data_IF_191031945128
#
_entry.id   IF_191031945128
#
_cell.length_a   1.000
_cell.length_b   1.000
_cell.length_c   1.000
_cell.angle_alpha   90.00
_cell.angle_beta   90.00
_cell.angle_gamma   90.00
#
_symmetry.space_group_name_H-M   'P 1'
#
loop_
_entity.id
_entity.type
_entity.pdbx_description
1 polymer ?
#
# COMPACT_ATOMS: atom_id res chain seq x y z
N UNK A 1 -26.88 23.14 -4.55
CA UNK A 1 -26.14 22.77 -3.20
C UNK A 1 -25.00 21.59 -3.54
N UNK A 2 -24.05 21.88 -3.70
CA UNK A 2 -22.85 21.04 -3.66
C UNK A 2 -22.00 20.82 -2.50
N UNK A 3 -22.71 19.84 -1.65
CA UNK A 3 -21.72 19.31 -0.40
C UNK A 3 -20.18 18.95 -0.84
N UNK A 4 -19.40 19.35 -1.19
CA UNK A 4 -17.89 19.09 -1.08
C UNK A 4 -18.08 18.48 0.12
N UNK A 5 -18.21 17.29 0.48
CA UNK A 5 -17.74 16.43 2.04
C UNK A 5 -16.40 16.75 1.69
N UNK A 6 -15.79 17.11 2.39
CA UNK A 6 -14.40 17.01 2.77
C UNK A 6 -13.80 15.58 2.80
N UNK A 7 -13.38 14.89 1.48
CA UNK A 7 -12.83 13.75 1.77
C UNK A 7 -11.26 14.20 2.33
N UNK A 8 -11.37 13.54 3.76
CA UNK A 8 -10.12 13.23 4.25
C UNK A 8 -9.66 12.18 3.47
N UNK A 9 -8.18 12.92 2.91
CA UNK A 9 -7.62 12.23 2.36
C UNK A 9 -6.19 11.97 3.28
N UNK A 10 -5.59 10.95 3.46
CA UNK A 10 -4.48 10.76 3.72
C UNK A 10 -3.32 9.98 3.11
N UNK A 11 -2.54 10.11 2.68
CA UNK A 11 -1.68 9.67 1.95
C UNK A 11 -0.10 9.27 3.12
N UNK A 12 -0.29 7.71 2.73
CA UNK A 12 1.14 7.42 3.06
C UNK A 12 2.07 6.58 2.82
N UNK A 13 3.32 6.96 2.95
CA UNK A 13 4.50 5.68 2.39
C UNK A 13 4.36 4.06 2.48
N UNK A 14 4.23 3.63 2.34
CA UNK A 14 5.58 2.15 2.63
C UNK A 14 6.75 1.98 1.93
N UNK A 15 7.51 1.45 3.08
CA UNK A 15 8.54 0.96 3.06
C UNK A 15 8.16 -0.49 3.20
N UNK A 16 8.79 -1.28 1.36
CA UNK A 16 8.27 -2.14 0.81
C UNK A 16 9.62 -3.41 0.86
N UNK A 17 11.07 -2.60 0.76
CA UNK A 17 12.42 -3.10 0.39
C UNK A 17 12.71 -4.67 0.98
N UNK A 18 11.97 -4.66 2.56
CA UNK A 18 11.94 -6.38 2.89
C UNK A 18 11.39 -7.26 2.23
N UNK A 19 10.52 -6.66 1.59
CA UNK A 19 9.66 -7.67 0.33
C UNK A 19 10.32 -8.28 -0.75
N UNK A 20 10.94 -7.45 -1.27
CA UNK A 20 11.68 -8.07 -2.54
C UNK A 20 13.30 -7.81 -2.51
N UNK A 21 14.42 -8.58 -1.35
CA UNK A 21 15.46 -8.54 -1.02
C UNK A 21 16.33 -8.80 -2.75
N UNK A 22 14.90 -9.68 -4.06
CA UNK A 22 15.95 -9.86 -5.02
C UNK A 22 15.16 -9.76 -6.10
N UNK A 23 14.05 -8.65 -6.23
CA UNK A 23 13.02 -8.29 -7.37
C UNK A 23 12.90 -6.79 -7.62
N UNK A 24 13.38 -6.07 -6.31
CA UNK A 24 12.95 -4.83 -6.15
C UNK A 24 11.85 -4.05 -6.93
N UNK A 25 10.71 -4.32 -6.54
CA UNK A 25 9.35 -3.79 -6.97
C UNK A 25 9.57 -4.00 -8.68
N UNK A 26 10.31 -4.91 -9.05
CA UNK A 26 10.63 -4.79 -10.61
C UNK A 26 9.13 -6.27 -10.92
N UNK A 27 9.15 -7.06 -10.22
CA UNK A 27 8.33 -8.49 -10.14
C UNK A 27 6.75 -7.92 -10.28
N UNK A 28 6.39 -7.37 -11.45
CA UNK A 28 5.10 -7.48 -12.18
C UNK A 28 3.53 -7.95 -11.50
N UNK A 29 3.88 -8.99 -11.28
CA UNK A 29 3.41 -10.44 -10.37
C UNK A 29 3.07 -9.68 -8.73
N UNK A 30 3.83 -9.48 -8.36
CA UNK A 30 3.85 -9.10 -6.75
C UNK A 30 3.35 -7.73 -6.90
N UNK A 31 3.64 -6.37 -7.75
CA UNK A 31 2.82 -5.47 -8.04
C UNK A 31 1.31 -5.86 -8.26
N UNK A 32 0.78 -6.60 -8.96
CA UNK A 32 -0.59 -7.28 -9.62
C UNK A 32 -1.08 -7.63 -8.39
N UNK A 33 -0.55 -8.23 -7.78
CA UNK A 33 -1.10 -8.91 -5.92
C UNK A 33 -1.61 -7.93 -5.50
N UNK A 34 -0.40 -6.87 -5.08
CA UNK A 34 -0.55 -5.81 -4.03
C UNK A 34 -2.02 -4.92 -4.88
N UNK A 35 -1.79 -4.64 -5.70
CA UNK A 35 -2.72 -3.88 -6.68
C UNK A 35 -4.04 -4.32 -6.46
N UNK A 36 -4.40 -5.95 -6.76
CA UNK A 36 -5.61 -6.68 -6.55
C UNK A 36 -6.32 -6.70 -4.99
N UNK A 37 -5.71 -7.02 -4.16
CA UNK A 37 -5.59 -6.96 -2.83
C UNK A 37 -6.14 -5.86 -1.95
N UNK A 38 -5.08 -4.74 -2.69
CA UNK A 38 -5.54 -2.85 -2.01
C UNK A 38 -7.04 -2.75 -2.89
N UNK A 39 -6.89 -2.71 -4.17
CA UNK A 39 -8.64 -2.59 -4.75
C UNK A 39 -9.32 -2.64 -4.05
N UNK A 40 -10.00 -3.94 -3.12
CA UNK A 40 -10.80 -4.50 -2.39
C UNK A 40 -10.69 -4.11 -0.92
N UNK A 41 -10.35 -3.39 -1.08
CA UNK A 41 -10.25 -2.96 0.75
C UNK A 41 -11.26 -1.87 0.73
N UNK A 42 -12.26 -1.55 1.27
CA UNK A 42 -13.06 -0.24 1.78
C UNK A 42 -12.28 0.73 2.24
N UNK A 43 -12.39 1.99 1.85
CA UNK A 43 -12.27 3.43 2.09
C UNK A 43 -10.77 3.24 1.30
N UNK A 44 -9.61 2.56 0.62
CA UNK A 44 -8.64 2.66 -0.14
C UNK A 44 -9.01 3.69 -2.03
N UNK A 45 -8.68 4.46 -1.62
CA UNK A 45 -8.90 5.53 -3.12
C UNK A 45 -8.09 4.98 -4.32
N UNK A 46 -6.88 5.13 -4.10
CA UNK A 46 -5.71 4.48 -4.94
C UNK A 46 -4.40 4.01 -4.35
N UNK A 47 -3.65 3.64 -5.40
CA UNK A 47 -2.23 2.78 -4.98
C UNK A 47 -1.51 3.22 -6.43
N UNK A 48 -0.58 3.93 -5.98
CA UNK A 48 0.75 4.45 -6.85
C UNK A 48 2.20 3.73 -6.61
N UNK A 49 2.70 3.69 -7.11
CA UNK A 49 4.83 3.63 -6.85
C UNK A 49 5.23 4.36 -7.52
N UNK A 50 5.93 4.94 -6.49
CA UNK A 50 6.78 5.86 -6.64
C UNK A 50 8.46 6.22 -6.86
N UNK A 51 9.14 5.93 -7.65
CA UNK A 51 10.60 5.66 -7.48
C UNK A 51 10.76 4.23 -8.52
N UNK A 52 11.94 3.96 -8.04
CA UNK A 52 12.40 2.56 -8.84
C UNK A 52 13.39 1.80 -8.32
N UNK A 53 13.65 0.70 -8.57
CA UNK A 53 14.70 -0.04 -7.68
C UNK A 53 14.80 -0.13 -5.98
N UNK A 54 15.57 0.29 -5.55
CA UNK A 54 15.53 0.12 -3.97
C UNK A 54 15.21 1.14 -3.18
N UNK A 55 15.05 2.35 -4.24
CA UNK A 55 14.24 3.53 -3.70
C UNK A 55 12.48 3.37 -4.13
N UNK A 56 11.93 2.62 -4.71
CA UNK A 56 10.63 2.16 -4.82
C UNK A 56 9.68 1.92 -3.73
N UNK A 57 8.73 3.53 -3.45
CA UNK A 57 7.88 3.37 -2.57
C UNK A 57 7.06 2.97 -2.74
N UNK A 58 5.56 2.50 -2.15
CA UNK A 58 3.77 2.09 -2.36
C UNK A 58 3.93 3.58 -1.45
N UNK A 59 2.80 4.07 -2.82
CA UNK A 59 1.64 5.22 -2.19
C UNK A 59 0.14 4.79 -1.74
N UNK A 60 -0.11 4.93 -0.91
CA UNK A 60 -1.64 4.28 -0.08
C UNK A 60 -2.47 5.38 -0.28
N UNK A 61 -3.26 6.33 -1.45
CA UNK A 61 -4.28 7.17 -0.80
C UNK A 61 -5.34 6.38 -0.88
N UNK A 62 -6.25 7.22 0.60
CA UNK A 62 -7.08 6.19 1.33
C UNK A 62 -7.71 7.32 2.46
N UNK A 63 -8.87 7.02 2.75
CA UNK A 63 -9.97 7.50 3.34
C UNK A 63 -9.50 7.26 4.93
N UNK A 64 -9.38 8.06 5.94
CA UNK A 64 -8.93 7.84 7.35
C UNK A 64 -10.69 7.75 7.85
N UNK A 65 -11.33 8.33 7.85
CA UNK A 65 -12.35 8.33 8.28
C UNK A 65 -13.34 6.40 8.10
N UNK A 66 -12.62 6.01 6.91
CA UNK A 66 -13.07 4.34 6.53
C UNK A 66 -12.22 3.29 6.85
N UNK A 67 -10.89 3.96 6.87
CA UNK A 67 -10.01 2.99 7.18
C UNK A 67 -8.33 3.77 7.71
N UNK A 68 -7.77 3.03 8.93
CA UNK A 68 -6.38 3.78 9.50
C UNK A 68 -5.54 3.19 8.80
N UNK A 69 -4.45 3.92 8.72
CA UNK A 69 -2.81 3.12 8.20
C UNK A 69 -2.88 1.92 9.13
N UNK A 70 -2.98 1.75 10.03
CA UNK A 70 -2.79 0.40 10.61
C UNK A 70 -3.74 -0.57 10.46
N UNK A 71 -4.52 -0.17 9.69
CA UNK A 71 -5.96 -1.49 9.79
C UNK A 71 -5.02 -1.88 8.04
N UNK A 72 -4.67 -1.04 7.12
CA UNK A 72 -4.18 -0.98 5.76
C UNK A 72 -2.63 -1.71 5.98
N UNK A 73 -2.00 -1.95 6.68
CA UNK A 73 -0.51 -2.42 7.11
C UNK A 73 -1.03 -3.59 7.66
N UNK A 74 -2.21 -4.27 8.64
CA UNK A 74 -2.75 -5.55 8.95
C UNK A 74 -2.99 -6.19 7.26
N UNK A 75 -3.60 -5.67 6.63
CA UNK A 75 -3.81 -6.05 5.53
C UNK A 75 -2.99 -6.20 4.50
N UNK A 76 -2.11 -5.73 4.44
CA UNK A 76 -0.88 -5.67 3.58
C UNK A 76 -0.31 -7.08 4.29
N UNK A 77 0.16 -7.22 5.61
CA UNK A 77 0.67 -8.88 6.30
C UNK A 77 0.15 -9.87 5.71
N UNK A 78 -1.08 -9.94 5.14
CA UNK A 78 -2.26 -11.06 5.45
C UNK A 78 -1.87 -11.49 4.06
N UNK A 79 -0.73 -10.72 3.14
CA UNK A 79 -1.05 -10.90 1.28
C UNK A 79 -0.61 -12.21 1.33
N UNK A 80 -1.04 -13.53 0.12
CA UNK A 80 -0.29 -14.84 0.02
C UNK A 80 0.90 -15.38 -0.29
N UNK A 81 1.48 -14.21 -0.86
CA UNK A 81 2.60 -13.68 -1.58
C UNK A 81 3.99 -12.95 -0.73
N UNK A 82 3.46 -12.45 0.57
CA UNK A 82 3.92 -11.80 1.62
C UNK A 82 4.36 -13.07 2.87
N UNK A 83 3.39 -13.87 2.67
CA UNK A 83 3.70 -15.02 3.96
C UNK A 83 4.64 -15.83 4.77
N UNK A 84 5.24 -15.86 3.47
CA UNK A 84 7.20 -16.27 3.55
C UNK A 84 8.63 -15.47 3.18
N UNK A 85 8.95 -15.08 4.50
CA UNK A 85 10.10 -14.55 4.54
C UNK A 85 10.30 -12.78 4.26
N UNK A 86 10.27 -12.23 5.48
CA UNK A 86 10.63 -10.94 5.40
C UNK A 86 9.68 -9.54 5.14
N UNK A 87 8.23 -9.63 5.17
CA UNK A 87 7.66 -8.65 5.09
C UNK A 87 7.82 -8.17 5.92
N UNK A 88 7.96 -7.08 6.72
CA UNK A 88 7.36 -5.80 7.74
C UNK A 88 6.93 -4.38 6.83
N UNK A 89 5.62 -3.78 6.67
CA UNK A 89 5.42 -2.78 6.45
C UNK A 89 5.66 -2.35 7.09
N UNK A 90 6.27 -0.75 6.65
CA UNK A 90 6.57 0.41 7.92
C UNK A 90 6.20 1.64 7.21
N UNK A 91 5.59 2.27 8.22
CA UNK A 91 4.95 3.71 7.85
C UNK A 91 5.93 4.55 7.85
N UNK A 92 6.15 5.14 6.96
CA UNK A 92 7.42 6.68 6.11
C UNK A 92 5.79 7.50 6.40
N UNK A 93 6.70 8.55 7.28
CA UNK A 93 5.42 10.09 7.48
C UNK A 93 6.23 11.09 6.35
#
# INVERSE_FOLDING_TARGET
MKNHALAHRSVFHLDCTGIFPDCRFECTRCLREIQDVVAHIPGVESLHTQGAGADARLIVVHDPAQITAEQLMDAFRHLPSFHKVSFVPTLLG
#
